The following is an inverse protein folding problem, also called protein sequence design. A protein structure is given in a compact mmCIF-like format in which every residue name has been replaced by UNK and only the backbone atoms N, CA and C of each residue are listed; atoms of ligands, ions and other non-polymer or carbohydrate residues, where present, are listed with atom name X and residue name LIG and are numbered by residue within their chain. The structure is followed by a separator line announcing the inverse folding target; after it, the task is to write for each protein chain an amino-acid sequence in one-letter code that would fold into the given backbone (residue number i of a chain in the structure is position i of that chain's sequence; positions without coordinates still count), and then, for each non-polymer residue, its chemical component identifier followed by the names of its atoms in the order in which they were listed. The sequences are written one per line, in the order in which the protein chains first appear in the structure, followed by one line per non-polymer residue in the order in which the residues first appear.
data_IF_210571751343
#
_entry.id   IF_210571751343
#
_cell.length_a   1.000
_cell.length_b   1.000
_cell.length_c   1.000
_cell.angle_alpha   90.00
_cell.angle_beta   90.00
_cell.angle_gamma   90.00
#
_symmetry.space_group_name_H-M   'P 1'
#
loop_
_entity.id
_entity.type
_entity.pdbx_description
1 polymer ?
#
# COMPACT_ATOMS: atom_id res chain seq x y z
N UNK A 1 23.93 -33.54 21.92
CA UNK A 1 23.21 -32.09 21.45
C UNK A 1 21.76 -31.74 21.25
N UNK A 2 21.39 -30.75 21.83
CA UNK A 2 20.13 -30.31 22.19
C UNK A 2 19.59 -29.98 20.86
N UNK A 3 20.31 -29.09 20.19
CA UNK A 3 19.94 -28.27 18.84
C UNK A 3 21.10 -28.74 17.64
N UNK A 4 20.50 -29.25 16.70
CA UNK A 4 21.05 -29.53 15.67
C UNK A 4 21.13 -28.01 14.80
N UNK A 5 21.86 -28.01 13.69
CA UNK A 5 21.28 -26.77 13.26
C UNK A 5 20.41 -26.96 11.96
N UNK A 6 19.73 -28.01 11.82
CA UNK A 6 18.13 -28.17 11.23
C UNK A 6 17.63 -27.86 12.31
N UNK A 7 17.49 -27.60 13.31
CA UNK A 7 16.32 -27.60 14.44
C UNK A 7 16.71 -25.93 14.70
N UNK A 8 17.72 -25.46 15.02
CA UNK A 8 18.16 -23.95 14.75
C UNK A 8 17.32 -23.30 13.62
N UNK A 9 17.50 -23.71 12.39
CA UNK A 9 17.03 -23.13 11.11
C UNK A 9 15.38 -23.28 11.59
N UNK A 10 14.66 -24.56 11.82
CA UNK A 10 13.59 -24.47 12.02
C UNK A 10 12.91 -23.11 13.01
N UNK A 11 13.72 -23.02 14.01
CA UNK A 11 13.36 -22.39 14.77
C UNK A 11 13.04 -21.06 14.76
N UNK A 12 14.11 -20.50 13.72
CA UNK A 12 14.21 -18.69 12.93
C UNK A 12 12.90 -18.96 11.95
N UNK A 13 12.82 -20.04 11.30
CA UNK A 13 11.65 -19.98 10.30
C UNK A 13 10.50 -19.18 10.79
N UNK A 14 10.15 -20.44 12.09
CA UNK A 14 8.98 -20.01 12.98
C UNK A 14 8.58 -19.16 13.32
N UNK A 15 9.87 -18.39 14.09
CA UNK A 15 9.92 -17.35 14.80
C UNK A 15 9.80 -15.71 13.65
N UNK A 16 10.74 -16.01 12.51
CA UNK A 16 10.64 -15.01 11.46
C UNK A 16 10.09 -14.80 10.06
N UNK A 17 10.42 -16.42 9.44
CA UNK A 17 10.06 -16.53 8.03
C UNK A 17 8.48 -16.82 8.14
N UNK A 18 7.93 -17.24 9.56
CA UNK A 18 6.49 -18.14 9.09
C UNK A 18 4.99 -17.34 8.56
N UNK A 19 5.82 -16.09 9.37
CA UNK A 19 4.18 -14.93 10.00
C UNK A 19 4.43 -14.26 8.87
N UNK A 20 5.59 -14.56 7.45
CA UNK A 20 5.12 -14.02 6.37
C UNK A 20 4.43 -14.54 5.64
N UNK A 21 4.08 -15.88 5.73
CA UNK A 21 3.25 -17.02 5.32
C UNK A 21 2.06 -16.62 5.69
N UNK A 22 1.33 -15.83 6.66
CA UNK A 22 0.51 -15.50 7.24
C UNK A 22 -0.78 -14.27 6.79
N UNK A 23 -1.46 -14.32 6.59
CA UNK A 23 -2.64 -13.58 5.69
C UNK A 23 -2.73 -12.61 7.21
N UNK A 24 -2.66 -13.02 8.27
CA UNK A 24 -3.79 -12.31 9.35
C UNK A 24 -2.45 -11.06 9.21
N UNK A 25 -1.30 -11.59 9.58
CA UNK A 25 -0.24 -10.42 10.21
C UNK A 25 0.05 -9.94 8.66
N UNK A 26 -0.16 -10.10 7.37
CA UNK A 26 -0.67 -8.89 6.05
C UNK A 26 -0.69 -7.87 6.59
N UNK A 27 -2.33 -8.69 7.42
CA UNK A 27 -3.75 -7.71 7.18
C UNK A 27 -3.06 -6.71 8.11
N UNK A 28 -2.55 -7.27 9.32
CA UNK A 28 -2.03 -6.15 10.57
C UNK A 28 -0.88 -5.07 9.89
N UNK A 29 -0.50 -5.44 9.25
CA UNK A 29 1.07 -4.83 8.82
C UNK A 29 0.21 -3.64 7.72
N UNK A 30 -0.58 -4.03 6.74
CA UNK A 30 -1.28 -3.31 5.78
C UNK A 30 -2.00 -2.19 6.84
N UNK A 31 -2.50 -2.42 7.75
CA UNK A 31 -3.40 -1.78 8.73
C UNK A 31 -2.83 -0.69 9.32
N UNK A 32 -1.46 -0.96 9.71
CA UNK A 32 -0.83 -0.07 10.40
C UNK A 32 0.14 0.66 9.61
N UNK A 33 -0.11 0.40 7.90
CA UNK A 33 0.59 1.45 7.12
C UNK A 33 -0.52 2.14 6.82
N UNK A 34 -2.21 1.92 6.37
CA UNK A 34 -3.14 2.92 6.51
C UNK A 34 -3.18 3.48 7.60
N UNK A 35 -3.15 3.37 8.54
CA UNK A 35 -3.15 4.10 10.20
C UNK A 35 -2.47 5.48 10.48
N UNK A 36 -1.22 5.39 9.52
CA UNK A 36 0.18 6.15 9.18
C UNK A 36 -0.56 7.41 7.61
N UNK A 37 -1.36 6.78 6.96
CA UNK A 37 -1.44 7.77 5.66
C UNK A 37 -2.55 6.42 4.74
N UNK A 38 -3.16 7.66 3.51
CA UNK A 38 -3.64 6.66 2.51
C UNK A 38 -2.64 6.45 1.78
N UNK A 39 -3.36 4.84 1.13
CA UNK A 39 -2.07 4.05 0.16
C UNK A 39 -3.09 3.78 -0.85
N UNK A 40 -2.42 4.09 -2.31
CA UNK A 40 -3.35 3.52 -3.61
C UNK A 40 -2.86 1.69 -3.53
N UNK A 41 -4.21 0.75 -3.88
CA UNK A 41 -3.91 -0.07 -4.06
C UNK A 41 -3.15 -1.05 -4.48
N UNK A 42 -2.36 -0.67 -5.25
CA UNK A 42 -0.91 -0.95 -5.79
C UNK A 42 0.21 -0.30 -5.17
N UNK A 43 -0.23 0.22 -4.42
CA UNK A 43 1.32 0.83 -3.96
C UNK A 43 1.25 0.41 -1.95
N UNK A 44 0.07 -0.07 -2.06
CA UNK A 44 -0.16 -0.86 -0.97
C UNK A 44 0.24 -2.34 -0.62
N UNK A 45 0.25 -3.24 -1.78
CA UNK A 45 0.43 -4.63 -2.14
C UNK A 45 1.90 -4.32 -2.17
N UNK A 46 2.67 -3.67 -3.04
CA UNK A 46 4.23 -3.09 -3.08
C UNK A 46 5.05 -3.04 -2.30
N UNK A 47 4.13 -2.27 -0.99
CA UNK A 47 4.77 -2.22 0.45
C UNK A 47 5.14 -3.51 1.24
N UNK A 48 4.02 -4.07 1.16
CA UNK A 48 3.47 -5.83 1.66
C UNK A 48 4.25 -6.10 1.22
N UNK A 49 4.85 -6.36 -0.52
CA UNK A 49 6.12 -7.59 -0.76
C UNK A 49 7.03 -6.89 -0.63
N UNK A 50 7.44 -5.42 -0.34
CA UNK A 50 8.42 -4.75 0.17
C UNK A 50 9.57 -5.58 1.59
N UNK A 51 7.92 -5.63 1.92
CA UNK A 51 8.63 -6.40 3.68
C UNK A 51 8.75 -8.04 3.82
N UNK A 52 8.20 -8.25 2.78
CA UNK A 52 8.86 -9.80 2.65
C UNK A 52 7.67 -10.87 2.34
N UNK A 53 6.27 -10.58 1.81
CA UNK A 53 5.39 -11.58 1.68
C UNK A 53 4.98 -11.20 0.20
N UNK A 54 4.48 -12.49 0.41
CA UNK A 54 4.25 -12.89 -1.34
C UNK A 54 3.52 -12.17 -1.97
N UNK A 55 3.15 -12.51 -3.62
CA UNK A 55 2.88 -11.35 -4.16
C UNK A 55 1.15 -12.09 -4.11
N UNK A 56 0.65 -13.34 -3.72
CA UNK A 56 -0.37 -13.63 -3.75
C UNK A 56 -0.97 -13.28 -2.40
N UNK A 57 -0.32 -13.35 -1.43
CA UNK A 57 -1.11 -13.17 0.04
C UNK A 57 -0.87 -11.37 0.02
N UNK A 58 -0.12 -10.51 -0.74
CA UNK A 58 0.02 -9.28 -0.75
C UNK A 58 -1.25 -8.65 -1.33
N UNK A 59 -1.61 -9.26 -2.71
CA UNK A 59 -2.79 -9.11 -3.51
C UNK A 59 -4.27 -9.29 -2.82
N UNK A 60 -4.11 -10.62 -2.26
CA UNK A 60 -5.30 -10.76 -1.87
C UNK A 60 -5.75 -10.28 -0.45
N UNK A 61 -4.82 -9.51 0.27
CA UNK A 61 -5.24 -9.15 1.71
C UNK A 61 -5.72 -7.48 1.41
N UNK A 62 -4.99 -7.11 0.30
CA UNK A 62 -5.29 -5.58 0.02
C UNK A 62 -7.02 -5.65 -0.49
N UNK A 63 -6.78 -6.40 -1.36
CA UNK A 63 -8.38 -6.86 -2.04
C UNK A 63 -9.66 -6.61 -1.17
N UNK A 64 -9.54 -7.82 0.25
CA UNK A 64 -10.24 -7.75 0.68
C UNK A 64 -9.94 -6.49 1.65
N UNK A 65 -8.76 -5.66 2.28
CA UNK A 65 -9.22 -4.19 2.69
C UNK A 65 -10.06 -3.35 2.12
N UNK A 66 -10.08 -3.59 0.51
CA UNK A 66 -10.33 -2.81 -0.54
C UNK A 66 -12.04 -2.88 -0.42
N UNK A 67 -12.15 -4.17 -0.08
CA UNK A 67 -13.80 -4.54 0.08
C UNK A 67 -14.17 -3.65 0.99
N UNK A 68 -13.49 -4.21 2.04
CA UNK A 68 -14.11 -3.68 3.27
C UNK A 68 -13.60 -1.86 3.53
N UNK A 69 -13.54 -1.42 2.72
CA UNK A 69 -13.24 0.01 2.48
C UNK A 69 -12.26 0.78 3.68
N UNK A 70 -11.40 -0.37 3.75
CA UNK A 70 -10.36 0.47 4.86
C UNK A 70 -8.81 0.83 3.92
N UNK A 71 -9.35 0.53 2.40
CA UNK A 71 -8.20 1.20 1.26
C UNK A 71 -9.28 1.70 0.46
N UNK A 72 -8.78 2.59 -0.36
CA UNK A 72 -9.87 3.57 -1.38
C UNK A 72 -8.83 4.26 -2.22
N UNK A 73 -8.47 3.62 -3.35
CA UNK A 73 -7.93 4.59 -4.61
C UNK A 73 -8.23 5.98 -4.58
N UNK A 74 -9.35 6.50 -4.40
CA UNK A 74 -10.06 7.51 -4.60
C UNK A 74 -9.43 8.40 -3.47
N UNK A 75 -9.87 8.12 -2.45
CA UNK A 75 -8.92 8.90 -0.72
C UNK A 75 -7.94 9.15 -0.86
N UNK A 76 -7.21 7.99 -1.51
CA UNK A 76 -5.58 8.36 -1.64
C UNK A 76 -5.56 9.65 -2.62
N UNK A 77 -6.17 10.15 -3.88
CA UNK A 77 -5.81 10.82 -4.53
C UNK A 77 -6.05 12.02 -3.80
N UNK A 78 -6.91 12.20 -3.19
CA UNK A 78 -7.79 13.45 -2.43
C UNK A 78 -6.35 13.98 -1.21
N UNK A 79 -5.76 12.59 -0.74
CA UNK A 79 -5.33 12.97 0.28
C UNK A 79 -3.73 13.16 -0.37
N UNK A 80 -3.18 12.46 -1.27
CA UNK A 80 -1.88 13.05 -2.06
C UNK A 80 -2.25 14.41 -3.01
N UNK A 81 -3.02 14.90 -3.31
CA UNK A 81 -3.26 16.59 -3.77
C UNK A 81 -3.35 17.17 -2.60
N UNK A 82 -4.15 17.11 -1.20
CA UNK A 82 -3.98 17.55 -0.17
C UNK A 82 -2.73 18.05 -0.38
N UNK A 83 -1.82 16.97 0.17
CA UNK A 83 -0.63 17.07 0.56
C UNK A 83 0.39 17.78 -0.61
N UNK A 84 0.21 17.62 -1.85
CA UNK A 84 1.40 18.40 -2.52
C UNK A 84 1.32 19.89 -2.55
N UNK A 85 0.04 20.08 -2.51
CA UNK A 85 -0.65 21.73 -2.47
C UNK A 85 -0.26 22.13 -1.43
N UNK A 86 0.26 21.67 -0.23
CA UNK A 86 0.01 21.99 1.04
C UNK A 86 1.88 22.10 0.83
N UNK A 87 2.20 21.46 0.19
CA UNK A 87 4.15 21.53 -0.16
C UNK A 87 4.16 22.84 -1.21
N UNK A 88 2.98 23.34 -1.88
CA UNK A 88 3.49 23.99 -2.54
C UNK A 88 3.68 24.08 -4.34
N UNK A 89 3.20 22.71 -4.37
CA UNK A 89 3.65 22.40 -5.46
C UNK A 89 2.45 22.72 -6.69
N UNK A 90 2.72 23.03 -7.86
CA UNK A 90 1.90 23.63 -8.86
C UNK A 90 1.18 22.92 -9.37
N UNK A 91 0.41 23.07 -10.37
CA UNK A 91 -0.49 22.01 -10.83
C UNK A 91 -0.01 20.88 -11.42
N UNK A 92 0.82 21.42 -12.64
CA UNK A 92 1.40 20.48 -13.60
C UNK A 92 2.26 19.45 -12.82
N UNK A 93 3.27 19.99 -11.77
CA UNK A 93 3.56 19.00 -10.85
C UNK A 93 3.24 17.65 -10.73
N UNK A 94 1.97 18.09 -10.08
CA UNK A 94 1.00 17.01 -8.97
C UNK A 94 0.29 16.37 -10.49
N UNK A 95 -0.15 16.74 -11.60
CA UNK A 95 -0.28 15.85 -12.65
C UNK A 95 0.67 15.00 -12.92
N UNK A 96 1.67 15.52 -13.40
CA UNK A 96 2.64 14.69 -13.44
C UNK A 96 3.56 13.61 -12.39
N UNK A 97 3.20 13.84 -11.24
CA UNK A 97 3.47 12.81 -10.05
C UNK A 97 1.98 11.95 -9.92
N UNK A 98 0.35 12.13 -10.26
CA UNK A 98 -0.51 11.11 -10.29
C UNK A 98 -0.24 10.08 -11.26
N UNK A 99 -0.04 10.90 -13.00
CA UNK A 99 -0.32 9.95 -13.99
C UNK A 99 0.89 8.91 -14.32
N UNK A 100 1.76 9.45 -12.92
CA UNK A 100 3.15 8.11 -12.80
C UNK A 100 2.75 7.15 -11.82
N UNK A 101 1.68 7.54 -11.04
CA UNK A 101 1.09 6.42 -10.33
C UNK A 101 0.52 5.50 -10.99
N UNK A 102 0.09 4.45 -10.79
CA UNK A 102 -0.58 2.76 -11.00
C UNK A 102 -1.44 3.10 -10.92
N UNK A 103 -2.32 4.06 -10.85
CA UNK A 103 -3.85 3.73 -10.54
C UNK A 103 -4.58 3.85 -11.84
N UNK A 104 -6.32 3.72 -11.16
CA UNK A 104 -7.24 3.51 -12.64
C UNK A 104 -7.04 4.82 -13.51
N UNK A 105 -7.06 5.01 -14.37
CA UNK A 105 -7.23 6.22 -15.32
C UNK A 105 -8.57 7.18 -14.72
N UNK A 106 -9.06 6.33 -14.90
CA UNK A 106 -10.80 7.04 -14.55
C UNK A 106 -10.54 7.61 -13.89
N UNK A 107 -10.27 7.30 -12.90
CA UNK A 107 -9.59 7.77 -11.48
C UNK A 107 -8.73 9.26 -11.31
N UNK A 108 -7.73 8.97 -11.98
CA UNK A 108 -6.87 10.24 -12.63
C UNK A 108 -7.41 11.44 -13.24
N UNK A 109 -8.13 10.74 -14.22
CA UNK A 109 -9.04 11.71 -14.65
C UNK A 109 -9.56 13.00 -13.95
N UNK A 110 -10.75 12.23 -13.73
CA UNK A 110 -11.52 12.80 -12.46
C UNK A 110 -11.32 14.16 -11.52
N UNK A 111 -9.76 12.94 -11.20
CA UNK A 111 -9.19 14.03 -10.30
C UNK A 111 -8.28 15.37 -10.68
N UNK A 112 -7.67 15.18 -11.69
CA UNK A 112 -7.08 16.25 -12.81
C UNK A 112 -8.39 17.35 -13.06
N UNK A 113 -9.35 16.80 -13.21
CA UNK A 113 -10.86 18.00 -13.88
C UNK A 113 -10.90 18.33 -12.37
N UNK A 114 -10.90 17.98 -11.11
CA UNK A 114 -11.39 18.64 -10.03
C UNK A 114 -9.89 19.37 -9.55
N UNK A 115 -8.95 19.09 -9.80
CA UNK A 115 -7.52 19.57 -9.57
C UNK A 115 -7.10 20.84 -10.44
N UNK A 116 -8.03 21.18 -11.57
CA UNK A 116 -8.08 21.92 -12.54
C UNK A 116 -8.83 23.58 -11.80
N UNK A 117 -9.97 22.90 -11.07
CA UNK A 117 -10.97 24.30 -11.14
C UNK A 117 -10.32 24.70 -9.45
N UNK A 118 -8.84 23.56 -8.94
CA UNK A 118 -8.88 24.64 -7.80
C UNK A 118 -7.24 25.56 -7.99
N UNK A 119 -7.27 26.05 -8.88
CA UNK A 119 -6.64 26.89 -9.67
C UNK A 119 -7.16 27.34 -10.77
#
# INVERSE_FOLDING_TARGET
MSKSFRDLNSDLFDSEDSKFLDPKFARKKAMDFLALREYGQKELINKLRSKGFSDEISSSVVERLTEDGLQNDSRFIESFIRSRIKQGKGQLKITQELEQKNLPSQLIFSALENLAKLY
#
